data_IF_713973609943
#
_entry.id   IF_713973609943
#
_cell.length_a   1.000
_cell.length_b   1.000
_cell.length_c   1.000
_cell.angle_alpha   90.00
_cell.angle_beta   90.00
_cell.angle_gamma   90.00
#
_symmetry.space_group_name_H-M   'P 1'
#
loop_
_entity.id
_entity.type
_entity.pdbx_description
1 polymer ?
#
# COMPACT_ATOMS: atom_id res chain seq x y z
N UNK A 1 -43.88 -1.38 -0.38
CA UNK A 1 -43.73 -2.06 0.49
C UNK A 1 -42.21 -2.53 1.25
N UNK A 2 -42.00 -1.93 2.76
CA UNK A 2 -40.98 -2.17 3.09
C UNK A 2 -40.30 -3.26 3.92
N UNK A 3 -39.47 -3.86 2.62
CA UNK A 3 -39.12 -5.18 2.74
C UNK A 3 -38.75 -5.50 4.23
N UNK A 4 -38.97 -7.07 4.89
CA UNK A 4 -38.81 -7.52 6.21
C UNK A 4 -37.23 -7.33 6.06
N UNK A 5 -36.42 -6.71 6.63
CA UNK A 5 -35.07 -6.68 7.59
C UNK A 5 -35.04 -8.29 7.82
N UNK A 6 -34.29 -9.01 7.32
CA UNK A 6 -33.62 -9.82 7.85
C UNK A 6 -32.57 -9.61 8.64
N UNK A 7 -32.35 -10.09 9.76
CA UNK A 7 -30.88 -9.85 10.64
C UNK A 7 -30.10 -10.28 9.72
N UNK A 8 -28.67 -9.60 9.22
CA UNK A 8 -27.89 -9.86 9.12
C UNK A 8 -26.25 -9.43 9.65
N UNK A 9 -25.55 -9.98 9.57
CA UNK A 9 -24.27 -9.52 10.45
C UNK A 9 -23.61 -8.52 10.00
N UNK A 10 -22.83 -7.96 10.28
CA UNK A 10 -22.47 -6.67 9.59
C UNK A 10 -21.05 -6.60 10.10
N UNK A 11 -19.83 -5.99 9.29
CA UNK A 11 -18.83 -6.12 10.11
C UNK A 11 -18.66 -4.13 9.77
N UNK A 12 -18.17 -3.34 10.91
CA UNK A 12 -18.18 -2.51 11.47
C UNK A 12 -16.55 -1.66 11.53
N UNK A 13 -16.07 -0.91 10.42
CA UNK A 13 -14.73 -0.38 10.54
C UNK A 13 -15.32 1.26 11.16
N UNK A 14 -14.46 1.49 11.76
CA UNK A 14 -14.11 3.10 12.35
C UNK A 14 -12.95 3.55 11.55
N UNK A 15 -13.47 4.44 10.50
CA UNK A 15 -12.76 4.66 9.51
C UNK A 15 -11.80 6.39 9.66
N UNK A 16 -12.53 7.21 10.23
CA UNK A 16 -12.32 9.02 10.84
C UNK A 16 -12.95 9.30 11.93
N UNK A 17 -11.70 9.05 13.09
CA UNK A 17 -12.32 9.53 14.53
C UNK A 17 -14.06 9.00 14.52
N UNK A 18 -14.91 9.85 14.56
CA UNK A 18 -16.19 9.40 14.75
C UNK A 18 -17.32 8.96 13.98
N UNK A 19 -16.32 8.39 12.64
CA UNK A 19 -17.78 7.85 11.86
C UNK A 19 -17.17 6.33 11.53
N UNK A 20 -18.31 5.44 11.29
CA UNK A 20 -18.33 4.46 11.54
C UNK A 20 -18.75 4.18 9.77
N UNK A 21 -17.70 2.91 8.87
CA UNK A 21 -18.36 2.50 7.56
C UNK A 21 -18.68 0.92 8.40
N UNK A 22 -19.99 0.35 7.40
CA UNK A 22 -20.71 -0.88 7.71
C UNK A 22 -20.81 -1.79 6.34
N UNK A 23 -20.54 -2.67 6.75
CA UNK A 23 -20.43 -3.46 5.26
C UNK A 23 -21.39 -4.80 5.97
N UNK A 24 -22.57 -5.23 4.88
CA UNK A 24 -23.23 -6.13 5.14
C UNK A 24 -22.57 -7.62 4.78
N UNK A 25 -22.71 -8.34 5.57
CA UNK A 25 -21.90 -9.68 5.38
C UNK A 25 -22.83 -11.04 5.26
N UNK A 26 -22.96 -11.80 3.98
CA UNK A 26 -23.91 -12.46 3.29
C UNK A 26 -23.36 -13.98 4.05
N UNK A 27 -21.60 -13.97 3.60
CA UNK A 27 -21.07 -15.76 4.30
C UNK A 27 -19.85 -14.72 4.92
N UNK A 28 -19.21 -16.12 6.01
CA UNK A 28 -17.87 -15.47 6.44
C UNK A 28 -16.99 -16.76 5.68
N UNK A 29 -15.99 -16.72 4.48
CA UNK A 29 -15.16 -17.77 4.12
C UNK A 29 -14.07 -18.36 4.84
N UNK A 30 -13.50 -17.87 5.49
CA UNK A 30 -12.67 -17.30 6.45
C UNK A 30 -12.30 -16.90 8.27
N UNK A 31 -11.94 -17.41 8.70
CA UNK A 31 -11.21 -16.50 9.64
C UNK A 31 -10.23 -17.20 10.58
N UNK A 32 -9.20 -16.67 11.08
CA UNK A 32 -7.99 -16.54 11.64
C UNK A 32 -7.25 -15.38 12.50
N UNK A 33 -6.41 -16.36 12.98
CA UNK A 33 -6.10 -15.46 14.19
C UNK A 33 -4.45 -15.52 13.98
N UNK A 34 -3.60 -14.93 13.94
CA UNK A 34 -2.17 -15.09 12.85
C UNK A 34 -1.38 -14.60 14.45
N UNK A 35 -0.26 -14.94 14.27
CA UNK A 35 1.13 -14.47 15.24
C UNK A 35 0.80 -12.87 15.23
N UNK A 36 0.66 -12.33 13.79
CA UNK A 36 0.34 -10.43 13.30
C UNK A 36 -0.70 -9.85 13.79
N UNK A 37 -2.13 -10.59 13.27
CA UNK A 37 -3.03 -10.05 13.43
C UNK A 37 -4.55 -11.32 13.50
N UNK A 38 -5.36 -10.30 13.61
CA UNK A 38 -6.88 -11.31 13.55
C UNK A 38 -7.26 -10.94 11.88
N UNK A 39 -7.12 -11.88 11.28
CA UNK A 39 -7.49 -11.89 9.55
C UNK A 39 -9.23 -12.62 9.60
N UNK A 40 -9.87 -11.94 9.03
CA UNK A 40 -11.16 -12.49 8.36
C UNK A 40 -11.52 -11.79 6.63
N UNK A 41 -12.18 -13.31 6.15
CA UNK A 41 -12.56 -13.26 4.24
C UNK A 41 -13.69 -13.34 4.56
N UNK A 42 -14.67 -12.46 4.09
CA UNK A 42 -15.72 -12.59 3.58
C UNK A 42 -16.40 -12.02 2.57
N UNK A 43 -17.66 -12.58 1.94
CA UNK A 43 -18.55 -12.32 1.08
C UNK A 43 -19.43 -11.34 1.53
N UNK A 44 -18.96 -9.57 0.68
CA UNK A 44 -20.36 -8.42 0.55
C UNK A 44 -21.00 -8.45 -0.45
N UNK A 45 -22.54 -8.21 -0.18
CA UNK A 45 -23.32 -8.07 -1.17
C UNK A 45 -23.14 -6.79 -2.28
N UNK A 46 -22.05 -6.16 -1.25
CA UNK A 46 -22.12 -4.85 -2.77
C UNK A 46 -20.65 -4.68 -3.04
N UNK A 47 -19.35 -5.39 -2.77
CA UNK A 47 -18.23 -5.27 -3.25
C UNK A 47 -17.53 -6.81 -3.19
N UNK A 48 -18.62 -8.24 -3.01
CA UNK A 48 -17.89 -9.37 -3.52
C UNK A 48 -17.03 -9.55 -2.18
N UNK A 49 -15.93 -10.37 -2.51
CA UNK A 49 -14.97 -11.03 -1.60
C UNK A 49 -14.44 -9.90 -0.60
N UNK A 50 -14.01 -9.92 0.52
CA UNK A 50 -13.14 -8.83 0.99
C UNK A 50 -12.11 -9.35 2.48
N UNK A 51 -10.65 -8.99 2.21
CA UNK A 51 -10.12 -9.29 2.74
C UNK A 51 -10.13 -7.89 4.24
N UNK A 52 -10.05 -8.73 5.86
CA UNK A 52 -10.45 -7.67 6.52
C UNK A 52 -9.25 -8.00 7.78
N UNK A 53 -8.34 -7.09 8.57
CA UNK A 53 -7.47 -7.27 8.93
C UNK A 53 -7.58 -6.89 10.26
N UNK A 54 -7.34 -7.35 11.47
CA UNK A 54 -7.71 -6.74 13.02
C UNK A 54 -9.46 -5.67 12.83
N UNK A 55 -10.27 -6.27 11.95
CA UNK A 55 -11.24 -5.52 11.71
C UNK A 55 -11.43 -4.32 10.48
N UNK A 56 -10.12 -4.17 10.00
CA UNK A 56 -10.12 -2.95 9.16
C UNK A 56 -9.91 -3.26 7.76
N UNK A 57 -11.06 -2.85 6.67
CA UNK A 57 -11.25 -3.84 5.55
C UNK A 57 -9.25 -3.63 4.58
N UNK A 58 -9.13 -4.00 4.18
CA UNK A 58 -7.66 -3.73 3.23
C UNK A 58 -7.81 -4.20 2.08
N UNK A 59 -9.08 -4.93 1.07
CA UNK A 59 -9.22 -5.17 0.00
C UNK A 59 -10.38 -5.95 -0.38
N UNK A 60 -11.21 -5.09 -1.31
CA UNK A 60 -12.33 -6.01 -2.31
C UNK A 60 -12.30 -6.53 -3.49
N UNK A 61 -13.07 -7.60 -3.77
CA UNK A 61 -13.08 -7.83 -5.25
C UNK A 61 -13.54 -6.73 -6.42
N UNK A 62 -14.57 -6.33 -6.58
CA UNK A 62 -14.93 -5.10 -7.24
C UNK A 62 -13.82 -3.95 -7.16
N UNK A 63 -13.18 -3.70 -6.23
CA UNK A 63 -12.55 -2.67 -6.52
C UNK A 63 -11.00 -2.57 -6.58
N UNK A 64 -10.51 -3.93 -6.35
CA UNK A 64 -8.67 -4.14 -5.61
C UNK A 64 -7.86 -3.50 -6.57
N UNK A 65 -8.16 -4.00 -7.57
CA UNK A 65 -7.64 -3.55 -9.19
C UNK A 65 -7.33 -2.05 -9.02
N UNK A 66 -8.29 -1.13 -8.87
CA UNK A 66 -8.30 0.45 -8.68
C UNK A 66 -6.93 0.78 -7.27
N UNK A 67 -6.68 -0.18 -6.41
CA UNK A 67 -5.67 0.28 -5.44
C UNK A 67 -4.58 -0.23 -6.00
N UNK A 68 -4.49 -1.50 -6.79
CA UNK A 68 -2.95 -1.91 -6.82
C UNK A 68 -2.48 -1.66 -8.03
N UNK A 69 -3.09 -0.69 -9.14
CA UNK A 69 -2.83 -0.51 -10.31
C UNK A 69 -2.35 1.41 -10.13
N UNK A 70 -2.85 1.56 -8.80
CA UNK A 70 -2.57 2.63 -8.45
C UNK A 70 -1.01 2.77 -7.48
N UNK A 71 -1.08 1.72 -7.15
CA UNK A 71 -0.11 1.35 -6.15
C UNK A 71 1.18 1.50 -7.14
N UNK A 72 0.95 0.69 -8.15
CA UNK A 72 2.18 -0.66 -8.52
C UNK A 72 2.37 0.43 -9.97
N UNK A 73 1.51 0.88 -11.19
CA UNK A 73 1.82 1.55 -12.29
C UNK A 73 2.56 3.03 -11.87
N UNK A 74 2.66 4.10 -11.26
CA UNK A 74 2.95 5.06 -11.60
C UNK A 74 4.62 4.68 -11.31
N UNK A 75 5.09 4.02 -10.39
CA UNK A 75 6.36 4.18 -9.89
C UNK A 75 6.81 2.99 -11.35
N UNK A 76 6.26 1.99 -11.71
CA UNK A 76 7.00 0.87 -12.49
C UNK A 76 6.89 2.06 -13.92
N UNK A 77 5.57 2.38 -14.25
CA UNK A 77 6.54 3.68 -15.83
C UNK A 77 7.24 4.63 -15.15
N UNK A 78 7.60 5.42 -14.50
CA UNK A 78 8.46 6.22 -14.39
C UNK A 78 10.27 5.71 -14.54
N UNK A 79 9.92 4.52 -14.03
CA UNK A 79 11.58 3.75 -14.50
C UNK A 79 11.31 3.59 -15.84
N UNK A 80 12.67 3.39 -16.48
CA UNK A 80 12.48 3.37 -17.73
C UNK A 80 12.46 2.17 -18.51
N UNK A 81 12.80 1.47 -17.81
CA UNK A 81 13.10 -0.25 -18.06
C UNK A 81 13.04 -1.38 -16.53
N UNK A 82 12.29 -1.31 -15.69
CA UNK A 82 12.38 -1.90 -14.08
C UNK A 82 12.35 -3.13 -14.44
N UNK A 83 13.92 -4.03 -14.09
CA UNK A 83 13.91 -5.65 -13.99
C UNK A 83 13.89 -6.21 -12.62
N UNK A 84 14.79 -5.24 -11.67
CA UNK A 84 14.53 -5.64 -10.11
C UNK A 84 13.68 -4.97 -9.22
N UNK A 85 12.58 -5.83 -8.84
CA UNK A 85 10.99 -5.13 -7.98
C UNK A 85 11.49 -5.78 -6.55
N UNK A 86 11.30 -5.08 -5.59
CA UNK A 86 10.81 -5.15 -3.97
C UNK A 86 10.03 -4.89 -3.63
N UNK A 87 8.99 -5.68 -3.25
CA UNK A 87 7.68 -5.12 -2.24
C UNK A 87 7.68 -5.50 -0.96
N UNK A 88 7.69 -4.51 -0.30
CA UNK A 88 7.47 -4.78 1.18
C UNK A 88 5.80 -4.82 1.28
N UNK A 89 5.50 -6.27 2.60
CA UNK A 89 3.98 -6.08 2.57
C UNK A 89 3.39 -6.79 1.58
N UNK A 90 2.34 -6.37 1.10
CA UNK A 90 1.72 -7.21 -0.15
C UNK A 90 1.04 -8.68 -0.23
N UNK A 91 0.43 -8.82 1.13
CA UNK A 91 0.64 -10.34 1.34
C UNK A 91 -0.68 -11.44 0.77
N UNK A 92 -1.90 -10.82 -0.08
CA UNK A 92 -2.40 -10.92 -0.87
C UNK A 92 -2.11 -11.02 -2.19
N UNK A 93 -1.40 -11.14 -2.59
CA UNK A 93 -0.61 -10.84 -3.98
C UNK A 93 -1.24 -10.33 -5.11
N UNK A 94 -1.51 -9.30 -5.06
CA UNK A 94 -1.89 -8.17 -6.13
C UNK A 94 -1.23 -7.36 -6.40
N UNK A 95 -0.50 -7.08 -5.59
CA UNK A 95 0.65 -6.19 -6.09
C UNK A 95 1.64 -7.10 -6.47
N UNK A 96 2.01 -8.07 -6.01
CA UNK A 96 2.60 -8.87 -7.07
C UNK A 96 2.25 -9.59 -8.42
N UNK A 97 0.92 -9.65 -8.42
CA UNK A 97 0.49 -9.76 -9.32
C UNK A 97 0.96 -8.28 -10.37
N UNK A 98 0.15 -7.28 -10.57
CA UNK A 98 0.67 -5.92 -10.79
C UNK A 98 2.08 -5.83 -11.31
N UNK A 99 2.71 -6.14 -10.51
CA UNK A 99 4.22 -5.75 -10.73
C UNK A 99 4.88 -6.78 -11.87
N UNK A 100 3.56 -8.19 -12.09
CA UNK A 100 4.55 -9.41 -13.02
C UNK A 100 3.92 -9.05 -14.43
N UNK A 101 2.67 -7.72 -14.70
CA UNK A 101 2.12 -7.87 -15.88
C UNK A 101 3.50 -6.81 -16.19
N UNK A 102 4.47 -6.27 -15.98
CA UNK A 102 5.41 -5.91 -16.91
C UNK A 102 6.18 -6.87 -17.54
N UNK A 103 6.64 -7.02 -18.88
CA UNK A 103 7.60 -8.03 -19.30
C UNK A 103 8.92 -7.52 -19.19
N UNK A 104 9.14 -6.04 -18.65
CA UNK A 104 10.70 -5.43 -18.21
C UNK A 104 11.06 -5.88 -17.24
N UNK A 105 9.99 -6.75 -15.82
CA UNK A 105 10.75 -7.04 -14.62
C UNK A 105 11.17 -8.72 -14.91
N UNK A 106 12.51 -8.86 -14.26
CA UNK A 106 13.26 -10.04 -14.41
C UNK A 106 12.93 -10.70 -13.05
N UNK A 107 13.15 -10.25 -11.60
CA UNK A 107 12.54 -10.68 -10.67
C UNK A 107 11.56 -9.72 -9.96
N UNK A 108 10.74 -9.82 -9.24
CA UNK A 108 9.99 -9.42 -8.53
C UNK A 108 9.82 -10.36 -6.92
N UNK A 109 10.52 -9.64 -5.68
CA UNK A 109 10.95 -10.36 -4.42
C UNK A 109 9.87 -9.63 -3.44
N UNK A 110 8.87 -10.64 -3.25
CA UNK A 110 8.30 -10.08 -2.29
C UNK A 110 7.89 -10.00 -0.78
N UNK A 111 8.76 -9.55 0.03
CA UNK A 111 8.65 -9.85 1.61
C UNK A 111 7.54 -9.71 2.67
N UNK A 112 6.95 -10.42 3.49
CA UNK A 112 5.63 -10.20 3.85
C UNK A 112 6.20 -10.85 5.24
N UNK A 113 5.53 -10.14 6.37
CA UNK A 113 6.61 -10.39 7.72
C UNK A 113 5.12 -12.06 8.33
N UNK A 114 3.65 -11.42 8.25
CA UNK A 114 2.74 -12.83 7.87
C UNK A 114 2.70 -13.73 7.14
N UNK A 115 3.26 -15.02 7.16
CA UNK A 115 2.98 -16.25 6.03
C UNK A 115 1.96 -17.01 6.26
N UNK A 116 1.39 -16.69 7.65
CA UNK A 116 -0.23 -17.29 7.47
C UNK A 116 -1.33 -16.25 6.70
N UNK A 117 -1.18 -14.91 6.77
CA UNK A 117 -1.86 -14.42 5.68
C UNK A 117 -1.73 -14.66 4.20
N UNK A 118 -0.38 -15.00 3.71
CA UNK A 118 -0.17 -15.47 2.19
C UNK A 118 -0.97 -16.84 2.41
N UNK A 119 -0.84 -17.49 3.32
CA UNK A 119 -1.73 -19.00 2.99
C UNK A 119 -2.89 -18.81 2.81
N UNK A 120 -3.37 -17.89 3.37
CA UNK A 120 -5.00 -17.57 3.85
C UNK A 120 -5.65 -17.18 2.26
N UNK A 121 -4.82 -16.32 1.93
CA UNK A 121 -4.64 -15.50 0.80
C UNK A 121 -4.31 -16.55 -0.66
N UNK A 122 -3.11 -16.98 -0.38
CA UNK A 122 -3.63 -18.39 -1.61
C UNK A 122 -4.49 -19.47 -1.39
N UNK A 123 -5.21 -19.51 -0.56
CA UNK A 123 -6.33 -20.60 -0.56
C UNK A 123 -7.46 -19.64 -0.94
N UNK A 124 -7.81 -19.04 -0.47
CA UNK A 124 -8.83 -18.18 -0.54
C UNK A 124 -9.28 -16.73 -1.39
N UNK A 125 -8.23 -16.06 -1.93
CA UNK A 125 -7.98 -14.85 -2.95
C UNK A 125 -7.42 -15.11 -4.11
N UNK A 126 -7.85 -16.29 -4.99
CA UNK A 126 -7.62 -16.71 -6.56
C UNK A 126 -7.52 -15.50 -7.25
N UNK A 127 -8.61 -14.39 -7.37
CA UNK A 127 -8.87 -13.34 -7.64
C UNK A 127 -7.73 -12.51 -7.33
N UNK A 128 -7.23 -12.22 -6.63
CA UNK A 128 -5.99 -11.36 -6.48
C UNK A 128 -5.14 -11.70 -6.92
N UNK A 129 -4.12 -12.61 -6.32
CA UNK A 129 -3.16 -13.43 -6.63
C UNK A 129 -2.57 -13.68 -8.38
N UNK A 130 -4.03 -14.33 -8.75
CA UNK A 130 -4.09 -14.60 -10.15
C UNK A 130 -2.78 -15.60 -10.65
N UNK A 131 -2.15 -16.20 -9.65
CA UNK A 131 -1.15 -17.10 -9.52
C UNK A 131 0.33 -16.38 -9.37
N UNK A 132 0.44 -15.00 -8.87
CA UNK A 132 1.49 -14.42 -9.00
C UNK A 132 2.71 -15.18 -8.21
N UNK A 133 2.16 -15.91 -6.71
CA UNK A 133 2.89 -16.24 -6.34
C UNK A 133 4.05 -17.63 -6.95
N UNK A 134 3.52 -18.51 -7.89
CA UNK A 134 3.95 -19.06 -8.77
C UNK A 134 4.41 -18.49 -10.04
N UNK A 135 4.68 -17.63 -10.27
CA UNK A 135 5.27 -16.94 -11.46
C UNK A 135 6.53 -17.36 -11.28
N UNK A 136 7.43 -17.54 -12.25
CA UNK A 136 8.76 -17.96 -12.28
C UNK A 136 10.47 -16.44 -11.47
N UNK A 137 9.22 -15.81 -11.95
CA UNK A 137 10.14 -14.19 -11.73
C UNK A 137 9.84 -13.99 -10.45
N UNK A 138 8.97 -14.44 -9.47
CA UNK A 138 8.46 -14.29 -8.10
C UNK A 138 9.26 -14.74 -6.89
N UNK A 139 10.00 -14.24 -6.35
CA UNK A 139 10.38 -15.19 -4.79
C UNK A 139 9.77 -14.31 -3.52
N UNK A 140 8.87 -15.32 -3.26
CA UNK A 140 8.29 -14.82 -1.80
C UNK A 140 8.84 -15.21 0.08
N UNK A 141 9.31 -14.44 0.38
CA UNK A 141 10.07 -14.21 1.18
C UNK A 141 8.80 -14.36 2.79
N UNK A 142 9.18 -14.79 3.46
CA UNK A 142 8.57 -14.65 5.00
C UNK A 142 9.35 -14.34 5.87
N UNK A 143 9.35 -12.74 6.47
CA UNK A 143 10.36 -12.02 7.31
C UNK A 143 9.78 -10.35 7.61
N UNK A 144 10.80 -9.76 8.31
CA UNK A 144 10.80 -8.63 8.30
C UNK A 144 11.52 -7.63 7.07
N UNK A 145 10.52 -6.03 6.61
CA UNK A 145 11.18 -6.09 5.53
C UNK A 145 12.20 -5.46 5.46
N UNK A 146 12.24 -4.65 6.59
CA UNK A 146 13.54 -3.53 7.02
C UNK A 146 14.51 -4.23 7.04
N UNK A 147 14.48 -5.71 7.90
CA UNK A 147 15.64 -6.43 8.18
C UNK A 147 16.16 -7.04 7.01
N UNK A 148 15.02 -7.12 5.85
CA UNK A 148 15.35 -7.83 4.69
C UNK A 148 16.24 -7.14 4.34
N UNK A 149 15.97 -5.52 3.71
CA UNK A 149 16.94 -4.38 3.63
C UNK A 149 18.26 -3.86 4.15
N UNK A 150 18.48 -3.99 5.39
CA UNK A 150 19.24 -4.10 5.64
C UNK A 150 20.39 -5.55 5.77
N UNK A 151 20.03 -6.27 5.78
CA UNK A 151 21.12 -7.53 5.35
C UNK A 151 21.52 -7.84 4.24
N UNK A 152 20.47 -7.29 3.08
CA UNK A 152 20.03 -7.73 1.33
C UNK A 152 21.58 -6.88 0.88
N UNK A 153 22.40 -7.41 -0.25
CA UNK A 153 23.37 -6.70 -0.79
C UNK A 153 22.35 -6.18 -1.90
N UNK A 154 21.51 -6.45 -2.53
CA UNK A 154 20.86 -6.64 -3.86
C UNK A 154 20.18 -5.32 -3.72
N UNK A 155 20.13 -4.44 -5.13
CA UNK A 155 19.40 -2.96 -5.39
C UNK A 155 18.53 -3.54 -6.00
N UNK A 156 17.50 -2.38 -6.02
CA UNK A 156 16.01 -2.48 -7.07
C UNK A 156 15.89 -1.11 -7.86
N UNK A 157 15.47 -1.70 -8.93
CA UNK A 157 14.86 -0.37 -9.80
C UNK A 157 13.35 0.04 -9.16
N UNK A 158 12.69 -0.91 -8.71
CA UNK A 158 11.52 0.22 -8.10
C UNK A 158 11.65 -0.85 -6.61
N UNK A 159 11.20 -0.46 -5.35
CA UNK A 159 10.76 -0.84 -4.22
C UNK A 159 9.86 -0.20 -3.58
N UNK A 160 7.96 -1.29 -3.70
CA UNK A 160 7.07 -1.23 -3.46
C UNK A 160 6.68 -1.27 -1.78
N UNK A 161 6.15 -0.44 -1.15
CA UNK A 161 5.40 -0.50 0.28
C UNK A 161 4.57 -0.34 0.22
N UNK A 162 3.59 -1.60 0.36
CA UNK A 162 2.16 -2.14 0.49
C UNK A 162 2.03 -2.76 2.08
N UNK A 163 1.90 -2.04 2.54
CA UNK A 163 2.24 -2.32 4.72
C UNK A 163 0.71 -1.49 4.51
N UNK A 164 0.88 -2.27 5.75
CA UNK A 164 -0.67 -1.39 6.66
C UNK A 164 -0.36 -0.09 7.69
N UNK A 165 -1.11 0.53 7.36
CA UNK A 165 -1.48 1.88 8.26
C UNK A 165 -0.62 1.99 10.12
N UNK A 166 0.45 2.76 10.15
CA UNK A 166 0.69 2.56 11.29
C UNK A 166 0.32 2.99 12.52
N UNK A 167 -1.26 3.55 12.60
CA UNK A 167 -1.97 3.90 13.41
C UNK A 167 -2.03 3.14 15.03
N UNK A 168 -1.42 2.08 14.88
CA UNK A 168 -1.70 1.19 15.82
C UNK A 168 -0.25 0.95 16.69
N UNK A 169 0.56 1.72 16.80
CA UNK A 169 2.08 1.40 17.24
C UNK A 169 2.45 0.36 17.02
N UNK A 170 2.35 -0.59 16.08
CA UNK A 170 2.53 -1.89 15.31
C UNK A 170 3.71 -1.74 15.03
N UNK A 171 4.08 -3.60 13.90
CA UNK A 171 5.57 -3.21 13.80
C UNK A 171 5.50 -2.74 12.47
N UNK A 172 4.55 -2.51 11.84
CA UNK A 172 4.53 -1.63 10.55
C UNK A 172 5.45 -0.09 10.98
N UNK A 173 5.61 0.48 11.79
CA UNK A 173 5.78 1.94 12.19
C UNK A 173 7.08 2.56 12.32
N UNK A 174 8.18 0.88 11.85
CA UNK A 174 10.01 1.20 11.71
C UNK A 174 10.06 1.38 10.40
N UNK A 175 8.63 0.84 9.38
CA UNK A 175 8.71 0.88 8.12
C UNK A 175 8.39 2.61 7.24
N UNK A 176 8.34 3.15 8.49
CA UNK A 176 7.84 5.29 8.27
C UNK A 176 8.65 5.95 8.45
N UNK A 177 9.74 5.26 9.01
CA UNK A 177 11.17 6.46 9.58
C UNK A 177 11.66 6.84 8.58
N UNK A 178 12.33 8.12 8.51
CA UNK A 178 13.70 8.87 8.64
C UNK A 178 14.56 7.33 7.77
N UNK A 179 15.10 7.20 9.06
CA UNK A 179 16.15 5.82 8.70
C UNK A 179 15.57 4.79 8.17
N UNK A 180 14.50 4.16 7.54
CA UNK A 180 13.98 3.12 6.59
C UNK A 180 13.81 4.05 5.39
N UNK A 181 13.63 5.28 5.14
CA UNK A 181 13.60 5.61 3.55
C UNK A 181 14.81 6.12 3.46
N UNK A 182 16.15 6.90 4.07
CA UNK A 182 17.15 6.75 3.70
C UNK A 182 17.90 5.26 3.15
N UNK A 183 17.39 4.03 4.32
CA UNK A 183 18.10 2.46 3.71
C UNK A 183 17.38 2.04 2.63
N UNK A 184 15.85 2.41 2.24
CA UNK A 184 15.47 2.24 0.71
C UNK A 184 16.02 2.97 0.00
N UNK A 185 16.80 4.34 0.29
CA UNK A 185 17.33 4.93 -0.92
C UNK A 185 18.93 4.30 -1.17
N UNK A 186 19.48 3.62 -0.31
CA UNK A 186 20.83 3.19 -0.60
C UNK A 186 20.57 1.53 -1.15
N UNK A 187 19.32 1.16 -1.39
CA UNK A 187 18.92 -0.25 -2.09
C UNK A 187 18.05 0.18 -3.77
N UNK A 188 17.62 1.39 -3.90
CA UNK A 188 17.41 1.76 -5.38
C UNK A 188 18.68 1.72 -5.88
N UNK A 189 18.75 1.55 -7.54
CA UNK A 189 19.24 1.77 -8.75
C UNK A 189 19.58 3.00 -8.93
N UNK A 190 20.02 3.72 -9.30
CA UNK A 190 20.13 4.66 -9.90
C UNK A 190 18.87 4.97 -11.34
N UNK A 191 18.36 6.08 -10.64
CA UNK A 191 16.80 6.17 -11.22
C UNK A 191 15.68 5.56 -10.78
N UNK A 192 16.26 4.63 -9.55
CA UNK A 192 15.05 3.71 -9.10
C UNK A 192 14.17 4.54 -8.33
N UNK A 193 13.04 4.29 -7.81
CA UNK A 193 11.72 4.71 -7.38
C UNK A 193 10.93 3.81 -6.49
N UNK A 194 10.72 4.66 -5.25
CA UNK A 194 9.75 3.95 -4.05
C UNK A 194 8.93 4.44 -4.76
N UNK A 195 8.16 3.62 -4.32
CA UNK A 195 6.38 3.95 -4.11
C UNK A 195 5.65 3.06 -2.51
N UNK A 196 4.76 4.14 -1.82
CA UNK A 196 4.43 4.19 -0.42
C UNK A 196 2.81 4.03 -0.25
N UNK A 197 2.44 2.76 -0.39
CA UNK A 197 0.66 3.83 0.35
C UNK A 197 0.68 4.38 1.42
N UNK A 198 -0.24 5.06 1.33
CA UNK A 198 0.31 6.72 2.17
C UNK A 198 -1.18 7.14 2.63
N UNK A 199 -1.73 6.33 3.69
CA UNK A 199 -3.46 6.29 4.12
C UNK A 199 -3.86 7.03 3.90
N UNK A 200 -5.69 6.90 4.31
CA UNK A 200 -6.45 7.68 3.82
C UNK A 200 -5.96 9.46 3.77
N UNK A 201 -6.66 10.17 2.61
CA UNK A 201 -6.57 11.14 2.61
C UNK A 201 -7.99 12.04 3.04
N UNK A 202 -8.36 12.58 3.91
CA UNK A 202 -9.71 13.09 4.51
C UNK A 202 -9.44 15.01 4.61
N UNK A 203 -10.45 15.51 4.87
CA UNK A 203 -10.27 17.41 5.63
C UNK A 203 -10.07 16.82 6.91
N UNK A 204 -10.28 15.81 7.53
CA UNK A 204 -10.07 15.36 9.17
C UNK A 204 -8.49 14.43 9.31
N UNK A 205 -8.35 13.35 7.81
CA UNK A 205 -7.19 12.98 7.98
C UNK A 205 -6.24 13.31 7.32
N UNK A 206 -5.27 13.76 7.22
CA UNK A 206 -4.52 14.24 6.38
C UNK A 206 -3.15 14.49 7.06
N UNK A 207 -3.14 14.89 7.92
CA UNK A 207 -1.54 15.16 9.45
C UNK A 207 -0.72 13.89 8.91
N UNK A 208 -0.76 12.45 8.59
CA UNK A 208 -0.34 11.21 8.66
C UNK A 208 0.40 10.89 6.82
N UNK A 209 -0.22 11.47 6.21
CA UNK A 209 -0.23 11.74 4.73
C UNK A 209 1.25 12.64 4.51
N UNK A 210 0.71 13.92 5.45
CA UNK A 210 1.66 15.02 5.49
C UNK A 210 3.06 14.91 5.96
N UNK A 211 2.78 14.37 7.04
CA UNK A 211 3.93 13.99 7.70
C UNK A 211 5.11 12.99 6.94
N UNK A 212 4.38 11.94 6.36
CA UNK A 212 4.61 11.09 5.35
C UNK A 212 5.94 11.48 4.51
N UNK A 213 5.06 12.06 3.92
CA UNK A 213 5.54 13.22 2.73
C UNK A 213 6.93 14.08 3.10
N UNK A 214 6.92 14.76 4.12
CA UNK A 214 8.84 15.04 5.10
C UNK A 214 9.59 14.45 5.16
N UNK A 215 9.26 12.84 5.48
CA UNK A 215 9.55 12.33 6.42
C UNK A 215 10.83 11.39 5.29
N UNK A 216 9.55 11.23 4.01
CA UNK A 216 10.27 10.47 3.06
C UNK A 216 11.34 12.21 2.19
N UNK A 217 11.13 12.81 2.19
CA UNK A 217 11.82 13.90 2.05
C UNK A 217 12.85 14.37 2.44
N UNK A 218 13.26 13.73 3.50
CA UNK A 218 14.87 14.11 4.28
C UNK A 218 15.49 13.02 3.77
N UNK A 219 14.92 11.66 3.25
CA UNK A 219 15.57 10.88 2.05
C UNK A 219 15.96 10.99 0.71
N UNK A 220 14.47 11.47 -0.13
CA UNK A 220 14.71 11.64 -1.46
C UNK A 220 14.61 13.08 -1.84
N UNK A 221 15.18 13.45 -2.70
CA UNK A 221 15.14 15.07 -3.32
C UNK A 221 13.79 14.97 -4.59
N UNK A 222 13.55 14.46 -5.07
CA UNK A 222 11.99 14.17 -5.75
C UNK A 222 10.90 13.52 -4.81
N UNK A 223 10.15 13.60 -4.53
CA UNK A 223 8.69 13.36 -3.61
C UNK A 223 7.01 14.18 -4.59
N UNK A 224 6.56 12.77 -4.76
CA UNK A 224 5.14 13.16 -5.40
C UNK A 224 3.81 12.42 -4.57
N UNK A 225 3.21 13.26 -3.93
CA UNK A 225 1.79 12.49 -3.53
C UNK A 225 0.68 12.64 -4.89
N UNK A 226 0.03 11.19 -4.83
CA UNK A 226 -0.89 10.99 -5.66
C UNK A 226 -2.03 10.81 -4.58
N UNK A 227 -3.28 10.67 -5.47
CA UNK A 227 -4.83 10.45 -4.79
C UNK A 227 -5.34 9.42 -5.77
N UNK A 228 -5.92 8.13 -5.61
CA UNK A 228 -6.75 7.42 -5.92
C UNK A 228 -8.07 7.25 -4.84
N UNK A 229 -9.33 7.29 -5.86
CA UNK A 229 -10.25 7.02 -4.53
C UNK A 229 -10.82 6.04 -4.69
N UNK A 230 -10.81 5.05 -3.77
CA UNK A 230 -10.87 3.48 -3.40
C UNK A 230 -12.46 3.19 -2.72
N UNK A 231 -13.11 2.61 -3.64
CA UNK A 231 -15.07 2.99 -3.67
C UNK A 231 -15.12 1.71 -2.19
N UNK A 232 -14.40 0.89 -2.07
CA UNK A 232 -14.66 0.18 -0.55
C UNK A 232 -14.19 0.76 0.54
N UNK A 233 -13.39 1.45 0.17
CA UNK A 233 -12.62 2.04 1.35
C UNK A 233 -13.22 3.81 1.69
N UNK A 234 -14.25 4.12 0.83
CA UNK A 234 -15.03 5.21 0.90
C UNK A 234 -14.87 6.41 0.28
N UNK A 235 -13.45 6.64 0.46
CA UNK A 235 -12.34 7.79 1.09
C UNK A 235 -11.13 8.07 -0.38
N UNK A 236 -10.54 8.78 -0.43
CA UNK A 236 -9.71 9.24 -1.41
C UNK A 236 -8.10 8.68 -0.35
N UNK A 237 -7.74 7.42 -1.38
CA UNK A 237 -6.44 6.78 -0.94
C UNK A 237 -5.30 7.87 -1.11
N UNK A 238 -4.22 7.85 -0.47
CA UNK A 238 -3.01 8.88 -0.90
C UNK A 238 -1.81 7.70 -0.73
N UNK A 239 -1.35 7.82 -2.01
CA UNK A 239 0.27 7.31 -2.35
C UNK A 239 1.14 8.23 -2.58
N UNK A 240 2.43 7.90 -2.14
CA UNK A 240 3.82 8.84 -2.43
C UNK A 240 4.89 7.91 -3.32
N UNK A 241 5.39 8.63 -4.39
CA UNK A 241 6.50 8.46 -5.11
C UNK A 241 7.41 8.84 -4.32
N UNK A 242 8.75 8.55 -4.64
CA UNK A 242 9.89 9.25 -4.27
C UNK A 242 11.56 8.51 -5.28
N UNK A 243 12.17 9.51 -5.73
CA UNK A 243 13.29 9.38 -6.09
C UNK A 243 14.60 9.80 -6.15
N UNK A 244 15.96 9.60 -6.46
CA UNK A 244 16.72 10.27 -6.71
C UNK A 244 16.64 11.35 -7.78
N UNK A 245 16.30 11.27 -9.29
CA UNK A 245 16.52 11.84 -10.00
C UNK A 245 14.86 11.73 -11.07
N UNK A 246 14.47 10.81 -11.12
CA UNK A 246 13.38 10.74 -11.77
C UNK A 246 12.03 11.26 -10.89
N UNK A 247 11.21 12.02 -11.86
CA UNK A 247 9.74 12.46 -11.76
C UNK A 247 8.44 11.74 -12.39
N UNK A 248 7.76 10.98 -11.65
CA UNK A 248 6.40 10.29 -12.34
C UNK A 248 5.88 11.50 -12.52
N UNK A 249 5.39 12.45 -12.21
CA UNK A 249 4.54 13.49 -12.27
C UNK A 249 4.58 14.34 -14.01
N UNK A 250 6.05 14.57 -13.95
CA UNK A 250 6.29 14.62 -14.98
C UNK A 250 6.67 14.46 -16.60
N UNK A 251 5.78 12.72 -16.40
CA UNK A 251 5.56 12.09 -17.52
C UNK A 251 4.21 12.61 -18.22
N UNK A 252 3.74 12.79 -19.76
CA UNK A 252 2.43 13.11 -20.16
C UNK A 252 1.62 12.43 -20.21
N UNK A 253 0.67 12.52 -20.60
CA UNK A 253 -0.52 10.89 -21.07
C UNK A 253 -0.12 10.04 -22.02
N UNK A 254 0.65 10.63 -23.23
CA UNK A 254 1.19 9.50 -24.16
C UNK A 254 2.44 9.09 -24.17
N UNK A 255 3.35 9.35 -23.20
CA UNK A 255 3.97 8.82 -22.64
C UNK A 255 4.16 7.61 -21.91
N UNK A 256 3.50 7.84 -20.98
CA UNK A 256 2.41 7.05 -19.88
C UNK A 256 1.94 5.92 -21.01
N UNK A 257 0.99 5.92 -21.67
CA UNK A 257 0.34 4.82 -22.94
C UNK A 257 1.83 4.27 -23.46
N UNK A 258 2.32 4.71 -24.24
CA UNK A 258 3.47 4.51 -24.92
C UNK A 258 3.97 3.30 -23.79
N UNK A 259 4.59 3.90 -23.03
CA UNK A 259 5.34 2.52 -21.72
C UNK A 259 4.28 1.60 -21.94
N UNK A 260 3.37 2.13 -20.99
CA UNK A 260 2.40 0.98 -20.91
C UNK A 260 1.57 0.07 -21.96
N UNK A 261 1.71 0.50 -23.06
CA UNK A 261 1.58 -0.37 -24.53
C UNK A 261 3.21 -1.20 -24.63
N UNK A 262 4.39 -0.48 -24.47
CA UNK A 262 5.43 -1.87 -24.61
C UNK A 262 5.59 -2.87 -23.75
N UNK A 263 5.44 -2.15 -22.32
CA UNK A 263 5.63 -3.57 -21.27
C UNK A 263 4.23 -4.54 -20.63
N UNK A 264 3.25 -4.15 -20.96
CA UNK A 264 1.88 -4.83 -20.31
C UNK A 264 1.60 -5.96 -21.53
N UNK A 265 1.41 -7.25 -20.73
CA UNK A 265 0.79 -8.13 -21.39
C UNK A 265 -0.53 -8.46 -21.36
N UNK A 266 -1.06 -7.37 -20.87
CA UNK A 266 -2.86 -7.32 -20.82
C UNK A 266 -3.03 -5.96 -20.72
N UNK A 267 -4.48 -5.54 -20.95
CA UNK A 267 -5.10 -3.91 -20.20
C UNK A 267 -4.95 -3.76 -18.91
N UNK A 268 -4.71 -2.67 -18.29
CA UNK A 268 -5.44 -2.11 -17.15
C UNK A 268 -6.94 -1.52 -17.38
N UNK A 269 -7.84 -1.88 -15.66
CA UNK A 269 -8.61 -1.41 -15.44
C UNK A 269 -8.86 -0.36 -15.47
N UNK A 270 -8.16 0.43 -14.54
CA UNK A 270 -8.17 1.52 -14.15
C UNK A 270 -7.22 2.71 -14.51
N UNK A 271 -6.19 2.29 -14.95
CA UNK A 271 -5.02 3.24 -15.07
C UNK A 271 -4.16 3.31 -16.54
N UNK A 272 -4.42 4.52 -16.89
CA UNK A 272 -3.51 4.74 -18.26
C UNK A 272 -3.24 5.92 -18.17
N UNK A 273 -2.74 6.58 -19.34
CA UNK A 273 -1.94 8.03 -19.22
C UNK A 273 -2.73 8.70 -18.56
N UNK A 274 -4.62 9.46 -18.88
CA UNK A 274 -5.49 10.27 -18.20
C UNK A 274 -5.34 10.11 -17.34
N UNK A 275 -5.36 9.25 -16.61
CA UNK A 275 -5.71 8.90 -14.93
C UNK A 275 -4.45 9.11 -14.40
N UNK A 276 -3.34 8.71 -14.60
CA UNK A 276 -2.13 9.19 -14.40
C UNK A 276 -1.48 10.61 -14.12
N UNK A 277 -2.44 11.13 -15.18
CA UNK A 277 -2.32 12.52 -15.03
C UNK A 277 -2.94 13.26 -13.95
N UNK A 278 -4.37 12.77 -13.85
CA UNK A 278 -5.61 12.75 -13.06
C UNK A 278 -4.55 12.75 -11.38
N UNK A 279 -4.10 11.37 -11.21
CA UNK A 279 -3.81 10.57 -9.62
C UNK A 279 -2.88 12.25 -9.27
N UNK A 280 -1.92 12.59 -9.73
CA UNK A 280 -0.94 13.86 -9.66
C UNK A 280 -1.84 15.56 -10.01
N UNK A 281 -2.74 15.63 -10.37
CA UNK A 281 -3.68 16.62 -10.50
C UNK A 281 -4.47 16.87 -8.77
N UNK A 282 -3.52 16.90 -7.85
CA UNK A 282 -4.14 17.44 -6.46
C UNK A 282 -4.60 18.85 -6.07
N UNK A 283 -6.30 18.43 -5.15
CA UNK A 283 -6.77 19.70 -5.08
C UNK A 283 -5.72 21.01 -4.47
N UNK A 284 -6.13 22.05 -4.52
CA UNK A 284 -5.23 23.23 -3.75
C UNK A 284 -5.11 23.31 -2.64
N UNK A 285 -5.91 23.14 -2.02
CA UNK A 285 -5.90 22.70 -0.14
C UNK A 285 -5.07 21.61 -0.06
N UNK A 286 -5.43 20.35 -0.64
CA UNK A 286 -4.10 19.36 -0.08
C UNK A 286 -2.56 20.14 -0.57
N UNK A 287 -2.46 20.09 -1.94
CA UNK A 287 -1.01 21.23 -2.39
C UNK A 287 -0.36 22.24 -0.97
N UNK A 288 -1.84 22.97 -0.07
CA UNK A 288 -1.29 23.88 0.59
C UNK A 288 -0.74 23.14 2.11
N UNK A 289 -1.75 22.24 2.20
CA UNK A 289 -1.26 21.29 3.28
C UNK A 289 0.25 20.59 3.70
N UNK A 290 0.56 20.26 1.86
CA UNK A 290 1.50 19.50 1.46
C UNK A 290 2.85 20.44 1.36
N UNK A 291 2.55 21.87 1.68
CA UNK A 291 3.46 23.41 1.48
C UNK A 291 3.46 23.28 3.25
N UNK A 292 3.21 23.08 4.00
CA UNK A 292 2.97 23.82 5.75
C UNK A 292 3.92 23.14 6.42
N UNK A 293 5.16 22.82 7.50
CA UNK A 293 5.89 22.34 8.02
C UNK A 293 4.97 21.75 8.86
N UNK A 294 6.32 20.54 9.38
CA UNK A 294 5.37 19.49 10.52
C UNK A 294 6.21 18.26 10.99
N UNK A 295 5.88 17.57 11.37
CA UNK A 295 6.43 16.51 12.08
C UNK A 295 7.35 15.71 11.00
N UNK A 296 8.49 14.98 11.54
CA UNK A 296 9.23 14.16 10.68
C UNK A 296 9.55 12.58 11.44
N UNK A 297 8.91 11.29 11.23
CA UNK A 297 8.31 10.21 12.35
C UNK A 297 10.38 10.05 11.83
N UNK A 298 10.86 9.80 12.67
CA UNK A 298 12.29 8.98 13.39
C UNK A 298 12.28 7.83 14.40
N UNK A 299 13.25 6.80 14.03
CA UNK A 299 13.32 5.82 14.98
C UNK A 299 13.19 6.43 16.56
N UNK A 300 14.32 7.10 17.01
CA UNK A 300 14.12 7.84 18.16
C UNK A 300 12.56 7.84 18.30
N UNK A 301 11.99 8.75 17.88
CA UNK A 301 10.76 9.31 17.98
C UNK A 301 9.55 7.97 18.22
N UNK A 302 9.83 6.73 17.62
CA UNK A 302 9.26 5.57 17.91
C UNK A 302 9.27 4.99 18.88
N UNK A 303 11.30 5.04 19.30
CA UNK A 303 11.55 4.61 20.57
C UNK A 303 10.58 5.01 21.40
N UNK A 304 10.55 6.22 21.89
CA UNK A 304 9.89 6.93 22.90
C UNK A 304 8.43 6.88 22.80
N UNK A 305 7.53 6.48 21.82
CA UNK A 305 6.69 6.28 22.27
C UNK A 305 5.94 4.98 22.25
N UNK A 306 6.42 3.71 22.52
CA UNK A 306 6.86 2.48 22.34
C UNK A 306 7.13 2.42 23.97
N UNK A 307 7.73 3.35 24.81
CA UNK A 307 8.75 3.56 26.15
C UNK A 307 7.19 4.26 26.99
N UNK A 308 6.46 5.18 26.38
CA UNK A 308 5.57 5.75 27.46
C UNK A 308 4.54 5.01 27.28
N UNK A 309 4.15 4.24 26.39
CA UNK A 309 3.16 2.98 26.01
C UNK A 309 2.71 1.64 27.33
N UNK A 310 4.61 1.54 27.25
CA UNK A 310 4.53 0.41 28.40
C UNK A 310 4.78 1.39 29.60
N UNK A 311 5.08 2.10 29.88
CA UNK A 311 4.48 3.28 31.35
C UNK A 311 3.52 3.17 32.02
N UNK A 312 2.32 3.31 30.73
CA UNK A 312 0.94 3.45 31.09
C UNK A 312 0.40 2.40 31.64
N UNK A 313 0.98 1.04 30.66
CA UNK A 313 0.35 -0.11 30.85
C UNK A 313 1.13 -0.96 31.81
N UNK A 314 2.19 -0.39 32.60
CA UNK A 314 2.31 -0.97 33.93
C UNK A 314 2.28 -0.11 35.00
N UNK A 315 1.42 1.30 35.05
CA UNK A 315 0.60 2.07 35.80
C UNK A 315 -0.58 1.85 35.71
N UNK A 316 -1.25 1.17 34.83
CA UNK A 316 -3.03 0.29 34.85
C UNK A 316 -2.90 -1.08 35.72
N UNK A 317 -2.10 -1.73 35.55
CA UNK A 317 -1.69 -3.15 36.36
C UNK A 317 -1.30 -3.10 37.77
#
# INVERSE_FOLDING_TARGET
MAGEIKPRRWIAEQADGNELIMFAVDKTIAKARTAMQDVEIVETPSYGRMLILDGLIQSAEDDEHVYHEALVHPGLIAHDSPGEVLIIGGGEGATLREVLRHQSVERATMVDIDGQLIDLCKEHLDDWHRGSFDDPRAEVLIGDGRGFLETTDRTFDVIICDITDFLDHGPALRLYTKQFYELVGRRLNPGGVLVVQALETSSMDHEEHTMLVRTIGEAFPVVRSYLAFVPSFLYSWGFITASTSVDPAALTEEEVDARLARRLTSELRSYDGTTHRGYFSLPKDFRALLAEPGPILDDATIELWAAEQSAEEAFAS
#
